data_IF_656947942822
#
_entry.id   IF_656947942822
#
_cell.length_a   1.000
_cell.length_b   1.000
_cell.length_c   1.000
_cell.angle_alpha   90.00
_cell.angle_beta   90.00
_cell.angle_gamma   90.00
#
_symmetry.space_group_name_H-M   'P 1'
#
loop_
_entity.id
_entity.type
_entity.pdbx_description
1 polymer ?
#
# COMPACT_ATOMS: atom_id res chain seq x y z
N UNK A 1 -1.84 -15.73 20.80
CA UNK A 1 -2.26 -14.56 20.54
C UNK A 1 -1.54 -13.27 20.47
N UNK A 2 -1.13 -13.03 19.50
CA UNK A 2 -0.28 -11.85 19.72
C UNK A 2 -1.34 -10.58 19.31
N UNK A 3 -1.60 -9.65 20.65
CA UNK A 3 -2.22 -8.55 20.31
C UNK A 3 -1.08 -7.31 19.41
N UNK A 4 -1.73 -7.08 18.62
CA UNK A 4 -0.53 -6.00 17.82
C UNK A 4 -0.47 -4.89 18.79
N UNK A 5 0.89 -4.62 18.88
CA UNK A 5 1.15 -3.42 19.85
C UNK A 5 0.58 -2.05 19.53
N UNK A 6 0.27 -1.48 18.55
CA UNK A 6 -1.21 -0.71 18.11
C UNK A 6 -2.37 -0.82 19.08
N UNK A 7 -2.58 -2.11 19.31
CA UNK A 7 -4.34 -1.77 19.79
C UNK A 7 -3.88 -2.01 21.60
N UNK A 8 -2.88 -2.70 21.97
CA UNK A 8 -2.19 -1.87 23.18
C UNK A 8 -2.16 -0.70 23.92
N UNK A 9 -1.30 -0.11 22.71
CA UNK A 9 -1.81 1.62 22.92
C UNK A 9 -2.88 2.31 22.89
N UNK A 10 -3.84 2.06 21.69
CA UNK A 10 -4.83 2.56 21.78
C UNK A 10 -5.68 2.70 23.61
N UNK A 11 -6.16 1.32 23.82
CA UNK A 11 -6.36 1.13 24.97
C UNK A 11 -5.53 1.53 25.90
N UNK A 12 -4.70 1.13 26.02
CA UNK A 12 -3.54 2.24 27.25
C UNK A 12 -4.08 3.60 27.69
N UNK A 13 -4.93 4.28 26.17
CA UNK A 13 -4.95 5.47 27.03
C UNK A 13 -6.64 5.99 26.99
N UNK A 14 -7.45 4.87 27.34
CA UNK A 14 -9.32 5.38 26.96
C UNK A 14 -9.38 5.30 28.66
N UNK A 15 -9.84 6.40 29.47
CA UNK A 15 -10.99 5.96 30.56
C UNK A 15 -12.66 4.90 29.82
N UNK A 16 -12.59 4.16 30.93
CA UNK A 16 -13.68 2.80 30.20
C UNK A 16 -14.94 3.65 29.66
N UNK A 17 -15.60 5.27 30.07
CA UNK A 17 -16.30 5.75 29.15
C UNK A 17 -16.11 5.91 27.74
N UNK A 18 -15.00 6.02 27.18
CA UNK A 18 -14.65 6.47 25.88
C UNK A 18 -14.30 5.11 25.00
N UNK A 19 -13.64 4.19 25.36
CA UNK A 19 -13.05 3.12 24.23
C UNK A 19 -14.07 2.70 23.11
N UNK A 20 -15.42 2.67 23.41
CA UNK A 20 -16.62 2.40 22.06
C UNK A 20 -15.82 3.75 21.39
N UNK A 21 -16.21 4.52 21.29
CA UNK A 21 -15.44 5.91 20.34
C UNK A 21 -13.80 6.23 20.17
N UNK A 22 -12.97 5.51 21.19
CA UNK A 22 -11.78 5.25 20.19
C UNK A 22 -11.51 4.41 19.33
N UNK A 23 -12.13 2.92 19.63
CA UNK A 23 -12.31 1.65 19.06
C UNK A 23 -12.75 1.93 17.53
N UNK A 24 -13.94 2.42 17.60
CA UNK A 24 -14.81 3.07 16.23
C UNK A 24 -13.90 4.46 15.15
N UNK A 25 -12.74 5.06 15.48
CA UNK A 25 -11.97 5.95 14.93
C UNK A 25 -10.86 5.16 14.44
N UNK A 26 -10.20 3.99 15.36
CA UNK A 26 -9.30 3.41 14.88
C UNK A 26 -9.73 2.43 14.09
N UNK A 27 -10.89 1.64 13.65
CA UNK A 27 -11.66 1.21 12.83
C UNK A 27 -11.87 1.75 11.49
N UNK A 28 -12.57 2.97 11.34
CA UNK A 28 -12.54 3.58 10.12
C UNK A 28 -11.09 3.93 9.81
N UNK A 29 -10.37 4.42 10.49
CA UNK A 29 -9.02 4.75 10.19
C UNK A 29 -8.31 3.62 9.32
N UNK A 30 -8.45 2.36 10.00
CA UNK A 30 -8.08 1.43 8.76
C UNK A 30 -8.53 1.12 7.76
N UNK A 31 -10.40 1.09 7.90
CA UNK A 31 -10.97 1.23 6.44
C UNK A 31 -10.16 2.37 5.51
N UNK A 32 -10.39 3.30 5.80
CA UNK A 32 -10.12 4.02 4.79
C UNK A 32 -8.47 4.39 4.30
N UNK A 33 -7.54 3.90 5.21
CA UNK A 33 -6.15 3.54 4.54
C UNK A 33 -6.46 2.80 3.59
N UNK A 34 -7.00 1.42 4.15
CA UNK A 34 -7.05 0.01 2.77
C UNK A 34 -7.67 0.49 1.80
N UNK A 35 -8.70 0.94 1.55
CA UNK A 35 -9.34 1.92 0.46
C UNK A 35 -8.72 2.78 -0.43
N UNK A 36 -8.00 4.04 0.50
CA UNK A 36 -6.67 4.77 -0.41
C UNK A 36 -5.81 4.05 -0.69
N UNK A 37 -4.98 3.25 0.01
CA UNK A 37 -3.82 2.51 -0.44
C UNK A 37 -3.94 1.47 -1.65
N UNK A 38 -5.04 0.82 -1.92
CA UNK A 38 -5.61 0.27 -3.04
C UNK A 38 -5.65 1.07 -4.17
N UNK A 39 -6.28 2.00 -4.07
CA UNK A 39 -6.98 3.03 -4.92
C UNK A 39 -5.83 3.71 -5.65
N UNK A 40 -4.90 4.32 -4.91
CA UNK A 40 -3.68 5.04 -4.92
C UNK A 40 -2.62 4.24 -5.24
N UNK A 41 -2.24 3.39 -4.94
CA UNK A 41 -1.37 2.60 -5.50
C UNK A 41 -1.67 1.61 -7.24
N UNK A 42 -2.70 1.17 -6.79
CA UNK A 42 -3.52 0.70 -8.30
C UNK A 42 -3.35 1.31 -9.46
N UNK A 43 -3.81 2.87 -9.20
CA UNK A 43 -3.77 4.21 -10.18
C UNK A 43 -2.36 4.05 -10.88
N UNK A 44 -1.40 4.42 -9.75
CA UNK A 44 0.16 4.67 -10.33
C UNK A 44 0.90 3.55 -10.83
N UNK A 45 0.12 2.22 -10.28
CA UNK A 45 0.86 0.89 -11.24
C UNK A 45 0.25 1.04 -12.92
N UNK A 46 -1.14 1.11 -12.85
CA UNK A 46 -1.91 1.65 -14.44
C UNK A 46 -0.92 2.28 -14.99
N UNK A 47 -0.59 3.42 -14.13
CA UNK A 47 -0.72 4.84 -15.12
C UNK A 47 0.89 4.64 -15.24
N UNK A 48 1.40 3.90 -14.68
CA UNK A 48 3.57 3.71 -14.82
C UNK A 48 3.42 2.47 -15.79
N UNK A 49 2.64 1.29 -15.76
CA UNK A 49 2.42 0.58 -16.95
C UNK A 49 2.28 0.75 -18.26
N UNK A 50 1.14 1.47 -18.20
CA UNK A 50 0.83 1.92 -19.48
C UNK A 50 1.76 2.82 -20.11
N UNK A 51 2.28 3.76 -19.37
CA UNK A 51 3.04 4.41 -20.14
C UNK A 51 4.74 3.75 -20.45
N UNK A 52 5.14 3.05 -20.04
CA UNK A 52 5.97 2.23 -20.43
C UNK A 52 5.94 1.09 -21.25
N UNK A 53 4.69 0.88 -21.13
CA UNK A 53 4.34 0.01 -22.67
C UNK A 53 3.99 0.90 -23.78
N UNK A 54 3.31 1.67 -23.82
CA UNK A 54 3.76 2.74 -24.85
C UNK A 54 5.01 3.37 -25.89
N UNK A 55 5.87 3.48 -24.22
CA UNK A 55 7.24 3.82 -24.44
C UNK A 55 7.69 2.97 -25.61
N UNK A 56 8.07 1.56 -25.08
CA UNK A 56 8.30 0.00 -25.65
C UNK A 56 7.94 0.20 -26.77
N UNK A 57 6.81 0.42 -27.40
CA UNK A 57 5.86 -0.37 -28.68
C UNK A 57 5.94 0.85 -29.51
N UNK A 58 6.16 2.46 -28.76
CA UNK A 58 6.04 3.44 -29.69
C UNK A 58 4.54 3.67 -30.25
N UNK A 59 3.52 2.93 -29.47
CA UNK A 59 2.31 3.29 -29.71
C UNK A 59 1.74 4.11 -28.24
N UNK A 60 1.20 5.58 -29.12
CA UNK A 60 1.38 7.24 -28.71
C UNK A 60 -0.09 6.72 -27.76
N UNK A 61 -1.22 6.19 -28.01
CA UNK A 61 -2.10 6.12 -27.25
C UNK A 61 -2.80 4.38 -27.29
N UNK A 62 -2.91 4.09 -26.17
CA UNK A 62 -3.54 2.72 -26.25
C UNK A 62 -4.70 2.65 -25.64
N UNK A 63 -5.62 1.83 -26.49
CA UNK A 63 -6.87 1.56 -25.97
C UNK A 63 -7.04 1.09 -24.73
N UNK A 64 -8.18 1.51 -23.93
CA UNK A 64 -9.03 1.11 -22.37
C UNK A 64 -8.37 -0.66 -22.45
N UNK A 65 -8.72 -1.45 -23.26
CA UNK A 65 -8.65 -2.67 -23.44
C UNK A 65 -7.67 -2.77 -22.70
N UNK A 66 -6.24 -2.56 -23.53
CA UNK A 66 -4.96 -3.28 -23.89
C UNK A 66 -3.92 -2.25 -22.90
N UNK A 67 -4.79 -1.02 -22.49
CA UNK A 67 -3.71 -0.66 -21.39
C UNK A 67 -4.59 -0.95 -19.62
N UNK A 68 -5.63 -1.80 -20.00
CA UNK A 68 -6.37 -2.95 -18.21
C UNK A 68 -5.50 -4.20 -18.71
N UNK A 69 -5.04 -4.41 -19.95
CA UNK A 69 -4.01 -5.76 -19.80
C UNK A 69 -2.48 -5.55 -19.24
N UNK A 70 -2.30 -4.96 -19.69
CA UNK A 70 -0.94 -4.84 -19.41
C UNK A 70 -0.75 -3.93 -18.29
N UNK A 71 -1.66 -3.39 -17.34
CA UNK A 71 -1.59 -3.25 -15.88
C UNK A 71 -2.27 -3.88 -14.79
N UNK A 72 -2.48 -5.03 -15.47
CA UNK A 72 -2.73 -6.49 -15.09
C UNK A 72 -1.48 -7.22 -15.04
N UNK A 73 -0.77 -6.99 -16.08
CA UNK A 73 -0.08 -8.25 -16.41
C UNK A 73 -0.21 -9.18 -17.45
N UNK A 74 -1.05 -8.98 -18.24
CA UNK A 74 -1.61 -9.30 -19.14
C UNK A 74 -0.68 -9.19 -21.04
N UNK A 75 -0.07 -9.95 -21.76
CA UNK A 75 0.32 -9.11 -23.12
C UNK A 75 -0.94 -9.09 -23.80
N UNK A 76 -1.24 -8.25 -24.64
CA UNK A 76 -2.21 -7.92 -25.43
C UNK A 76 -1.89 -7.98 -26.73
N UNK A 77 -1.91 -9.68 -27.21
CA UNK A 77 -1.67 -9.79 -28.30
C UNK A 77 -2.18 -9.85 -29.73
N UNK A 78 -1.93 -9.37 -30.63
CA UNK A 78 -2.37 -8.88 -31.33
C UNK A 78 -3.38 -10.27 -32.42
N UNK A 79 -4.09 -10.39 -32.99
CA UNK A 79 -4.75 -11.36 -34.05
C UNK A 79 -4.24 -11.60 -35.00
N UNK A 80 -3.37 -12.57 -35.47
CA UNK A 80 -2.41 -12.94 -36.26
C UNK A 80 -1.21 -12.99 -36.43
N UNK A 81 -0.58 -12.09 -35.11
CA UNK A 81 0.80 -12.05 -34.62
C UNK A 81 1.77 -12.99 -34.78
N UNK A 82 2.85 -12.82 -35.35
CA UNK A 82 3.58 -14.03 -35.50
C UNK A 82 4.57 -14.35 -33.97
N UNK A 83 5.45 -15.29 -33.52
CA UNK A 83 5.60 -16.14 -32.71
C UNK A 83 6.88 -14.60 -32.20
N UNK A 84 7.56 -14.32 -33.32
CA UNK A 84 8.46 -13.37 -32.61
C UNK A 84 7.91 -11.97 -32.41
N UNK A 85 7.05 -11.30 -33.13
CA UNK A 85 6.09 -10.49 -32.68
C UNK A 85 5.28 -10.80 -31.09
N UNK A 86 4.53 -11.67 -31.23
CA UNK A 86 3.99 -12.08 -29.66
C UNK A 86 4.97 -12.01 -28.79
N UNK A 87 6.18 -12.69 -29.17
CA UNK A 87 7.60 -12.54 -27.96
C UNK A 87 7.82 -11.54 -27.42
N UNK A 88 7.82 -10.31 -28.48
CA UNK A 88 8.15 -9.01 -28.63
C UNK A 88 7.69 -8.13 -27.67
N UNK A 89 6.37 -8.53 -27.81
CA UNK A 89 4.82 -7.32 -26.86
C UNK A 89 4.73 -8.62 -25.48
N UNK A 90 5.24 -9.71 -25.60
CA UNK A 90 5.02 -9.95 -24.21
C UNK A 90 6.04 -9.64 -23.33
N UNK A 91 7.29 -9.52 -24.20
CA UNK A 91 8.62 -9.27 -23.13
C UNK A 91 8.32 -7.59 -22.72
N UNK A 92 7.43 -6.89 -23.71
CA UNK A 92 7.29 -5.27 -23.18
C UNK A 92 6.56 -5.25 -22.21
N UNK A 93 5.18 -5.89 -22.47
CA UNK A 93 4.32 -6.05 -21.48
C UNK A 93 4.32 -6.29 -20.22
N UNK A 94 5.62 -7.24 -20.43
CA UNK A 94 6.21 -7.72 -18.83
C UNK A 94 7.18 -6.75 -17.74
N UNK A 95 7.68 -6.38 -18.97
CA UNK A 95 9.13 -5.31 -18.14
C UNK A 95 8.49 -3.87 -17.85
N UNK A 96 7.41 -3.34 -18.10
CA UNK A 96 6.71 -2.22 -18.38
C UNK A 96 5.66 -2.44 -17.14
N UNK A 97 5.19 -3.71 -16.44
CA UNK A 97 4.55 -4.55 -15.31
C UNK A 97 5.33 -4.17 -14.43
N UNK A 98 6.66 -4.77 -14.55
CA UNK A 98 7.88 -5.04 -13.50
C UNK A 98 8.55 -3.79 -13.32
N UNK A 99 8.05 -2.75 -13.84
CA UNK A 99 8.95 -0.94 -14.11
C UNK A 99 7.81 -0.69 -12.73
N UNK A 100 6.38 -0.96 -13.33
CA UNK A 100 5.54 -0.35 -12.35
C UNK A 100 5.55 -0.95 -10.56
N UNK A 101 6.08 -2.06 -10.98
CA UNK A 101 5.80 -2.34 -9.43
C UNK A 101 7.44 -2.22 -8.86
N UNK A 102 8.24 -1.93 -9.16
CA UNK A 102 9.42 -1.11 -9.06
C UNK A 102 8.90 0.41 -8.51
N UNK A 103 8.31 1.17 -8.82
CA UNK A 103 7.98 2.44 -8.77
C UNK A 103 6.83 2.56 -7.71
N UNK A 104 6.25 1.28 -7.35
CA UNK A 104 5.07 1.26 -6.27
C UNK A 104 6.13 0.54 -5.10
N UNK A 105 7.07 0.26 -5.20
CA UNK A 105 7.55 -0.16 -4.29
C UNK A 105 8.62 1.17 -3.60
N UNK A 106 9.60 2.18 -4.72
CA UNK A 106 9.96 3.57 -4.10
C UNK A 106 8.59 4.23 -3.31
N UNK A 107 7.50 4.07 -3.66
CA UNK A 107 6.20 4.86 -3.06
C UNK A 107 6.10 4.27 -1.71
N UNK A 108 6.12 2.98 -1.57
CA UNK A 108 5.53 2.54 -0.56
C UNK A 108 7.28 2.65 0.43
N UNK A 109 8.10 2.43 0.29
CA UNK A 109 9.00 2.97 0.53
C UNK A 109 9.46 4.56 1.68
N UNK A 110 9.03 5.34 0.85
CA UNK A 110 8.91 6.87 1.30
C UNK A 110 7.41 6.99 2.05
N UNK A 111 6.43 6.13 1.86
CA UNK A 111 5.64 6.02 3.05
C UNK A 111 5.64 5.19 4.18
N UNK A 112 6.23 4.48 4.24
CA UNK A 112 7.06 3.77 5.29
C UNK A 112 8.24 4.97 6.45
N UNK A 113 8.88 5.60 5.37
CA UNK A 113 9.72 6.64 6.16
C UNK A 113 9.18 7.81 6.68
N UNK A 114 8.49 8.49 5.62
CA UNK A 114 7.41 9.07 6.24
C UNK A 114 6.60 8.97 7.53
N UNK A 115 5.60 7.96 7.73
CA UNK A 115 5.47 7.16 9.05
C UNK A 115 6.39 7.17 10.10
N UNK A 116 7.78 6.77 9.48
CA UNK A 116 8.38 6.91 10.99
C UNK A 116 8.92 8.33 11.83
N UNK A 117 9.00 9.22 10.21
CA UNK A 117 8.87 10.58 10.89
C UNK A 117 8.06 11.16 11.78
N UNK A 118 6.76 11.33 11.22
CA UNK A 118 5.53 11.11 12.11
C UNK A 118 5.50 10.55 13.31
N UNK A 119 5.80 8.52 13.39
CA UNK A 119 6.23 8.33 14.86
C UNK A 119 7.23 9.15 16.28
N UNK A 120 8.24 9.09 15.38
CA UNK A 120 9.04 10.20 16.09
C UNK A 120 8.52 11.20 16.40
N UNK A 121 8.17 12.27 15.90
CA UNK A 121 7.25 13.75 15.82
C UNK A 121 6.39 13.72 17.25
N UNK A 122 5.77 12.91 16.96
CA UNK A 122 4.43 12.33 17.81
C UNK A 122 4.42 11.90 19.29
N UNK A 123 5.99 11.32 19.52
CA UNK A 123 6.00 10.99 20.73
C UNK A 123 6.67 12.29 21.41
N UNK A 124 5.48 12.54 22.35
CA UNK A 124 5.50 13.08 23.82
C UNK A 124 4.13 12.42 24.65
N UNK A 125 4.54 11.68 25.91
CA UNK A 125 3.66 10.58 26.48
C UNK A 125 3.67 9.21 26.33
N UNK A 126 3.88 8.72 27.26
CA UNK A 126 3.73 8.61 29.07
C UNK A 126 4.42 7.52 29.31
N UNK A 127 5.13 7.54 30.32
CA UNK A 127 5.90 6.62 31.30
C UNK A 127 4.81 6.00 31.70
N UNK A 128 4.56 4.38 31.71
CA UNK A 128 3.69 3.32 32.63
C UNK A 128 3.91 3.83 33.77
N UNK A 129 3.15 4.00 34.63
CA UNK A 129 3.58 4.59 36.24
C UNK A 129 3.71 3.22 36.64
N UNK A 130 4.52 2.33 36.98
CA UNK A 130 4.85 0.91 38.11
C UNK A 130 4.12 1.27 39.39
N UNK A 131 3.41 0.82 39.56
CA UNK A 131 2.57 1.08 40.39
C UNK A 131 3.21 -0.28 41.43
N UNK A 132 3.93 0.84 42.57
CA UNK A 132 4.87 -0.83 43.17
C UNK A 132 3.49 -1.73 44.05
N UNK A 133 3.72 -2.78 43.80
CA UNK A 133 3.35 -4.11 44.55
C UNK A 133 3.22 -3.92 45.96
N UNK A 134 1.87 -2.84 46.05
CA UNK A 134 1.55 -3.15 47.94
C UNK A 134 0.76 -4.57 47.84
N UNK A 135 1.57 -5.32 48.43
CA UNK A 135 1.00 -7.01 48.77
C UNK A 135 2.26 -7.39 49.53
N UNK A 136 2.16 -7.15 50.96
CA UNK A 136 2.61 -7.62 51.94
C UNK A 136 2.02 -7.46 53.32
N UNK A 137 0.75 -7.62 53.78
CA UNK A 137 1.21 -7.91 55.45
C UNK A 137 0.96 -6.48 55.83
N UNK A 138 -0.43 -6.57 56.79
CA UNK A 138 -0.57 -7.58 57.95
C UNK A 138 -2.50 -7.99 58.06
#
# INVERSE_FOLDING_TARGET
MVMNAAIHAVLSTAAESDAGAVSGVQQAANQIGGLLGTSVLGAVLASTATGRFADATGVAELDAATARAVSQGIAPIPPGADAQAAAAVTRAANEAFLSGIHTLMWICAGLALASCVFATKIHPLGRVPTTPNAGSEE
#
